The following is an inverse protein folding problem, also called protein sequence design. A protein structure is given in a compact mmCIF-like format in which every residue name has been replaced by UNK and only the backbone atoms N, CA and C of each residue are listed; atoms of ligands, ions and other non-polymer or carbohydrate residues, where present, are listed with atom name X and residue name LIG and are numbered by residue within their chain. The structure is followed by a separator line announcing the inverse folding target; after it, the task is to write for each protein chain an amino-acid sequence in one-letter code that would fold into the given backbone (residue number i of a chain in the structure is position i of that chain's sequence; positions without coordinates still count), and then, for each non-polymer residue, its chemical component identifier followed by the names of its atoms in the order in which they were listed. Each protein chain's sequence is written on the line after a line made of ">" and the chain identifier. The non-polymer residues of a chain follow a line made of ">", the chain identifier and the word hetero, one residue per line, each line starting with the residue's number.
data_IF_071398679362
#
_entry.id   IF_071398679362
#
_cell.length_a   1.000
_cell.length_b   1.000
_cell.length_c   1.000
_cell.angle_alpha   90.00
_cell.angle_beta   90.00
_cell.angle_gamma   90.00
#
_symmetry.space_group_name_H-M   'P 1'
#
loop_
_entity.id
_entity.type
_entity.pdbx_description
1 polymer ?
#
# COMPACT_ATOMS: atom_id res chain seq x y z
N UNK A 1 -16.09 -24.24 -9.26
CA UNK A 1 -15.47 -23.87 -7.54
C UNK A 1 -15.68 -22.14 -7.90
N UNK A 2 -17.08 -21.48 -7.71
CA UNK A 2 -17.21 -20.51 -7.40
C UNK A 2 -16.39 -19.46 -6.30
N UNK A 3 -15.58 -18.27 -6.83
CA UNK A 3 -14.69 -17.61 -6.20
C UNK A 3 -14.87 -17.18 -4.48
N UNK A 4 -14.44 -17.83 -3.29
CA UNK A 4 -14.68 -16.91 -2.13
C UNK A 4 -14.06 -15.54 -2.28
N UNK A 5 -13.90 -14.79 -3.37
CA UNK A 5 -13.56 -14.02 -3.64
C UNK A 5 -13.85 -12.85 -2.24
N UNK A 6 -14.99 -12.74 -1.92
CA UNK A 6 -15.23 -11.76 -0.10
C UNK A 6 -14.23 -12.13 0.63
N UNK A 7 -13.37 -13.56 0.83
CA UNK A 7 -12.87 -13.94 2.00
C UNK A 7 -11.47 -13.81 1.56
N UNK A 8 -11.09 -13.12 0.60
CA UNK A 8 -9.58 -13.34 0.13
C UNK A 8 -9.56 -11.57 0.30
N UNK A 9 -10.55 -11.22 0.12
CA UNK A 9 -11.10 -9.67 0.52
C UNK A 9 -10.34 -8.60 1.56
N UNK A 10 -10.61 -9.85 2.71
CA UNK A 10 -10.49 -9.49 4.08
C UNK A 10 -8.69 -8.85 4.32
N UNK A 11 -8.01 -10.07 3.68
CA UNK A 11 -5.88 -10.10 3.48
C UNK A 11 -5.46 -8.94 3.17
N UNK A 12 -6.43 -8.47 1.79
CA UNK A 12 -5.93 -7.90 0.54
C UNK A 12 -5.23 -6.61 0.65
N UNK A 13 -5.99 -5.71 1.93
CA UNK A 13 -5.41 -4.49 2.27
C UNK A 13 -4.24 -4.83 3.01
N UNK A 14 -4.15 -5.40 4.25
CA UNK A 14 -2.89 -6.10 4.59
C UNK A 14 -1.56 -6.63 4.15
N UNK A 15 -2.29 -7.40 2.78
CA UNK A 15 -1.01 -7.92 1.99
C UNK A 15 0.09 -6.62 1.14
N UNK A 16 -1.05 -5.85 0.75
CA UNK A 16 -0.76 -4.74 -0.10
C UNK A 16 0.43 -3.93 0.91
N UNK A 17 -0.43 -3.77 2.58
CA UNK A 17 0.99 -3.16 2.95
C UNK A 17 2.04 -3.86 3.45
N UNK A 18 2.55 -4.88 3.15
CA UNK A 18 3.04 -5.58 3.71
C UNK A 18 4.26 -5.77 2.65
N UNK A 19 3.50 -5.58 1.27
CA UNK A 19 4.43 -5.82 0.02
C UNK A 19 5.08 -4.21 -0.04
N UNK A 20 4.19 -3.31 0.33
CA UNK A 20 4.77 -2.09 0.20
C UNK A 20 6.01 -1.39 1.15
N UNK A 21 5.66 -2.23 2.54
CA UNK A 21 7.14 -1.89 3.53
C UNK A 21 8.35 -2.87 3.23
N UNK A 22 8.10 -3.73 2.54
CA UNK A 22 9.02 -5.04 2.21
C UNK A 22 9.76 -3.90 0.80
N UNK A 23 8.90 -4.05 0.12
CA UNK A 23 9.70 -2.93 -1.20
C UNK A 23 10.40 -1.88 -0.91
N UNK A 24 9.71 -0.58 -0.17
CA UNK A 24 10.14 -0.02 0.56
C UNK A 24 11.99 -0.37 1.14
N UNK A 25 11.86 -0.71 2.43
CA UNK A 25 12.91 -1.22 2.61
C UNK A 25 14.16 -1.92 2.18
N UNK A 26 13.64 -2.59 0.83
CA UNK A 26 14.74 -3.41 0.08
C UNK A 26 15.20 -2.24 -0.91
N UNK A 27 14.50 -1.36 -1.54
CA UNK A 27 14.36 -0.02 -2.63
C UNK A 27 15.68 0.80 -1.34
N UNK A 28 15.27 0.85 -0.33
CA UNK A 28 16.09 1.52 0.93
C UNK A 28 17.51 1.39 0.81
N UNK A 29 17.98 -0.20 1.39
CA UNK A 29 18.66 -0.86 1.36
C UNK A 29 19.40 -1.03 0.03
N UNK A 30 19.05 -1.40 -0.79
CA UNK A 30 19.60 -1.51 -2.36
C UNK A 30 20.12 -0.39 -3.08
N UNK A 31 19.16 0.74 -2.76
CA UNK A 31 19.62 2.01 -3.30
C UNK A 31 20.58 3.24 -2.70
N UNK A 32 21.21 2.93 -0.99
CA UNK A 32 21.78 2.79 -0.48
C UNK A 32 23.13 2.40 -1.57
N UNK A 33 23.51 1.25 -1.12
CA UNK A 33 24.17 0.43 -1.50
C UNK A 33 24.85 0.82 -2.88
N UNK A 34 23.61 0.74 -3.80
CA UNK A 34 24.11 1.18 -5.02
C UNK A 34 24.62 2.11 -5.27
N UNK A 35 24.89 3.26 -4.41
CA UNK A 35 24.86 4.47 -4.91
C UNK A 35 23.53 5.45 -5.17
N UNK A 36 22.84 4.93 -5.36
CA UNK A 36 21.76 6.22 -5.64
C UNK A 36 21.56 7.39 -5.01
N UNK A 37 22.01 7.31 -3.96
CA UNK A 37 22.06 8.96 -3.34
C UNK A 37 23.17 9.98 -3.48
N UNK A 38 24.26 9.74 -4.16
CA UNK A 38 24.68 10.63 -5.96
C UNK A 38 24.15 11.21 -6.83
N UNK A 39 23.00 10.20 -7.65
CA UNK A 39 22.35 10.56 -8.16
C UNK A 39 21.39 11.21 -8.13
N UNK A 40 21.57 12.46 -8.55
CA UNK A 40 20.36 13.82 -8.22
C UNK A 40 19.94 14.21 -9.28
N UNK A 41 18.45 13.84 -9.41
CA UNK A 41 17.21 14.87 -10.67
C UNK A 41 16.27 15.38 -10.14
N UNK A 42 15.95 16.22 -11.20
CA UNK A 42 14.78 17.10 -10.41
C UNK A 42 15.16 17.84 -9.08
N UNK A 43 16.53 17.82 -8.86
CA UNK A 43 16.76 18.31 -7.29
C UNK A 43 16.72 17.14 -6.04
N UNK A 44 15.84 16.11 -6.42
CA UNK A 44 16.20 15.07 -5.56
C UNK A 44 16.91 13.47 -6.14
N UNK A 45 17.11 13.07 -4.90
CA UNK A 45 17.76 12.06 -4.73
C UNK A 45 17.54 10.73 -5.69
N UNK A 46 18.02 10.30 -6.47
CA UNK A 46 17.00 9.02 -7.32
C UNK A 46 16.55 7.97 -6.14
N UNK A 47 17.13 7.37 -5.33
CA UNK A 47 16.49 6.75 -4.46
C UNK A 47 14.88 7.55 -3.69
N UNK A 48 15.04 8.82 -3.46
CA UNK A 48 13.86 9.23 -2.98
C UNK A 48 12.69 9.21 -3.89
N UNK A 49 12.89 9.49 -5.03
CA UNK A 49 12.39 9.31 -5.95
C UNK A 49 11.75 7.95 -6.14
N UNK A 50 12.53 6.91 -6.42
CA UNK A 50 12.03 5.55 -6.24
C UNK A 50 11.04 4.91 -5.23
N UNK A 51 11.39 5.75 -3.56
CA UNK A 51 10.58 5.69 -2.59
C UNK A 51 9.15 5.95 -2.58
N UNK A 52 9.54 7.24 -3.02
CA UNK A 52 8.03 8.33 -3.46
C UNK A 52 6.94 7.39 -4.79
N UNK A 53 7.88 6.92 -5.69
CA UNK A 53 6.99 6.14 -6.13
C UNK A 53 6.31 4.86 -6.67
N UNK A 54 7.10 4.39 -5.37
CA UNK A 54 6.97 3.07 -4.67
C UNK A 54 5.50 3.13 -4.06
N UNK A 55 5.66 3.99 -3.16
CA UNK A 55 4.69 4.48 -1.71
C UNK A 55 3.59 5.22 -2.33
N UNK A 56 3.57 5.73 -3.72
CA UNK A 56 2.26 6.03 -4.30
C UNK A 56 1.61 5.01 -5.00
N UNK A 57 1.93 4.16 -5.65
CA UNK A 57 1.48 3.07 -6.09
C UNK A 57 0.89 2.01 -5.41
N UNK A 58 1.19 1.51 -4.13
CA UNK A 58 0.72 1.08 -3.29
C UNK A 58 -0.38 2.17 -2.55
N UNK A 59 -0.23 3.57 -2.50
CA UNK A 59 -1.53 4.53 -2.25
C UNK A 59 -2.85 4.13 -3.16
N UNK A 60 -1.95 4.32 -4.44
CA UNK A 60 -3.42 4.11 -5.44
C UNK A 60 -3.80 2.48 -5.60
N UNK A 61 -3.33 1.66 -5.07
CA UNK A 61 -3.69 0.20 -5.22
C UNK A 61 -4.53 0.20 -4.00
N UNK A 62 -4.32 0.50 -2.82
CA UNK A 62 -5.19 0.83 -1.19
C UNK A 62 -6.37 1.72 -1.40
N UNK A 63 -6.36 2.71 -2.66
CA UNK A 63 -7.30 3.41 -2.66
C UNK A 63 -8.25 2.99 -3.75
N UNK A 64 -7.74 2.17 -4.77
CA UNK A 64 -8.15 1.47 -5.59
C UNK A 64 -9.32 0.31 -5.27
N UNK A 65 -8.80 -0.49 -3.83
CA UNK A 65 -8.96 -1.71 -3.44
C UNK A 65 -10.52 -1.04 -2.62
N UNK A 66 -10.40 0.26 -1.66
CA UNK A 66 -11.36 0.45 -0.70
C UNK A 66 -12.46 0.85 -1.70
N UNK A 67 -11.93 1.40 -3.02
CA UNK A 67 -13.11 2.16 -3.90
C UNK A 67 -14.25 0.58 -4.40
N UNK A 68 -13.54 0.24 -4.94
CA UNK A 68 -13.52 -1.72 -4.99
C UNK A 68 -15.08 -2.49 -4.06
N UNK A 69 -14.04 -2.28 -2.67
CA UNK A 69 -14.92 -2.75 -1.70
C UNK A 69 -15.97 -1.97 -1.58
N UNK A 70 -16.23 -0.94 -2.00
CA UNK A 70 -17.41 0.28 -1.22
C UNK A 70 -18.65 0.06 -2.16
N UNK A 71 -17.56 0.16 -3.71
CA UNK A 71 -18.63 -0.15 -4.93
C UNK A 71 -19.43 -1.29 -5.02
N UNK A 72 -19.03 -2.53 -4.26
CA UNK A 72 -19.17 -3.65 -4.50
C UNK A 72 -20.60 -3.99 -3.89
N UNK A 73 -21.37 -3.25 -4.63
CA UNK A 73 -22.82 -2.97 -4.22
C UNK A 73 -23.46 -3.98 -4.86
N UNK A 74 -24.23 -5.32 -3.54
CA UNK A 74 -25.13 -6.52 -3.65
C UNK A 74 -26.44 -6.50 -3.48
N UNK A 75 -26.96 -7.08 -4.41
CA UNK A 75 -28.26 -7.71 -5.15
C UNK A 75 -29.21 -8.96 -3.82
N UNK A 76 -28.58 -8.65 -2.73
CA UNK A 76 -28.82 -9.72 -1.59
C UNK A 76 -28.62 -9.72 -0.52
N UNK A 77 -29.75 -9.55 -0.19
CA UNK A 77 -30.05 -10.05 1.56
C UNK A 77 -29.23 -10.56 2.36
N UNK A 78 -27.92 -11.33 1.99
CA UNK A 78 -27.20 -12.26 3.11
C UNK A 78 -26.52 -11.36 4.23
N UNK A 79 -26.56 -11.57 5.49
CA UNK A 79 -26.15 -10.60 6.47
C UNK A 79 -24.35 -10.86 6.33
N UNK A 80 -23.87 -12.24 6.06
CA UNK A 80 -22.50 -12.62 6.05
C UNK A 80 -22.03 -11.74 5.22
N UNK A 81 -22.52 -11.66 4.09
CA UNK A 81 -21.54 -10.78 3.07
C UNK A 81 -21.52 -9.59 3.50
N UNK A 82 -22.68 -8.84 4.08
CA UNK A 82 -22.67 -7.66 4.77
C UNK A 82 -21.47 -7.73 5.94
N UNK A 83 -21.19 -8.61 6.59
CA UNK A 83 -20.05 -8.64 7.46
C UNK A 83 -18.56 -8.65 7.12
N UNK A 84 -18.43 -9.32 5.83
CA UNK A 84 -17.38 -9.50 5.47
C UNK A 84 -17.29 -8.31 4.78
N UNK A 85 -17.81 -8.01 4.32
CA UNK A 85 -17.87 -6.57 3.18
C UNK A 85 -17.19 -5.69 4.61
N UNK A 86 -17.87 -5.03 5.82
CA UNK A 86 -17.03 -4.08 6.71
C UNK A 86 -16.04 -4.70 7.09
N UNK A 87 -15.71 -6.35 7.36
CA UNK A 87 -14.30 -6.38 7.58
C UNK A 87 -13.15 -5.70 6.78
N UNK A 88 -13.33 -6.21 5.37
CA UNK A 88 -12.89 -6.19 4.19
C UNK A 88 -12.60 -4.43 3.97
N UNK A 89 -13.52 -3.54 4.65
CA UNK A 89 -13.24 -1.53 4.14
C UNK A 89 -12.28 -1.62 5.39
N UNK A 90 -12.43 -2.31 6.63
CA UNK A 90 -11.87 -1.58 8.29
C UNK A 90 -10.44 -2.33 7.81
N UNK A 91 -10.36 -3.34 7.22
CA UNK A 91 -8.76 -3.87 7.28
C UNK A 91 -8.22 -3.03 6.31
N UNK A 92 -8.98 -2.72 4.94
CA UNK A 92 -8.16 -1.79 3.90
C UNK A 92 -8.06 -0.68 4.47
N UNK A 93 -9.08 0.50 4.65
CA UNK A 93 -8.49 1.34 6.00
C UNK A 93 -7.69 1.63 6.97
N UNK A 94 -7.55 0.60 7.54
CA UNK A 94 -6.07 0.61 8.30
C UNK A 94 -4.94 -0.02 8.10
N UNK A 95 -4.92 -0.40 6.56
CA UNK A 95 -3.88 -0.65 5.64
C UNK A 95 -3.63 0.29 5.39
N UNK A 96 -4.28 1.50 4.70
CA UNK A 96 -4.23 2.72 4.39
C UNK A 96 -3.28 3.41 5.33
N UNK A 97 -4.09 3.81 6.24
CA UNK A 97 -3.53 4.68 7.62
C UNK A 97 -1.91 4.46 7.82
N UNK A 98 -2.03 3.30 8.18
CA UNK A 98 -0.52 2.43 7.94
C UNK A 98 0.73 2.64 6.99
N UNK A 99 0.03 2.55 5.45
CA UNK A 99 0.77 3.12 4.30
C UNK A 99 1.30 4.14 4.28
N UNK A 100 0.18 5.44 4.64
CA UNK A 100 0.30 7.08 4.92
C UNK A 100 1.53 7.33 6.10
N UNK A 101 1.27 6.59 7.24
CA UNK A 101 2.40 6.44 8.02
C UNK A 101 3.57 6.30 7.53
N UNK A 102 3.96 5.14 7.25
CA UNK A 102 4.86 4.69 6.75
C UNK A 102 5.60 5.41 5.57
N UNK A 103 5.23 5.87 4.96
CA UNK A 103 5.15 7.29 3.41
C UNK A 103 5.45 8.46 4.10
N UNK A 104 5.28 9.36 5.33
CA UNK A 104 5.31 10.44 5.51
C UNK A 104 7.09 10.66 5.95
N UNK A 105 7.33 9.27 6.92
CA UNK A 105 9.21 9.25 6.81
C UNK A 105 10.08 9.59 5.80
N UNK A 106 10.08 9.26 3.93
CA UNK A 106 10.56 9.41 3.61
C UNK A 106 11.04 10.72 3.03
N UNK A 107 10.32 11.86 3.13
CA UNK A 107 10.76 13.26 3.06
C UNK A 107 11.36 13.64 4.10
N UNK A 108 10.68 13.44 5.14
CA UNK A 108 11.49 14.35 6.14
C UNK A 108 12.98 13.53 6.72
N UNK A 109 13.17 11.97 6.46
CA UNK A 109 14.36 11.32 6.82
C UNK A 109 15.75 11.74 5.53
N UNK A 110 16.88 11.24 5.93
CA UNK A 110 17.63 11.12 4.59
C UNK A 110 17.94 9.76 4.44
N UNK A 111 18.07 9.13 3.44
CA UNK A 111 17.66 7.56 3.48
C UNK A 111 18.96 6.95 3.85
N UNK A 112 20.22 7.65 3.24
CA UNK A 112 21.26 6.82 3.54
C UNK A 112 22.57 7.81 4.25
N UNK A 113 22.42 8.04 5.95
CA UNK A 113 22.62 8.56 6.94
C UNK A 113 24.25 7.76 7.59
#
# INVERSE_FOLDING_TARGET
>A
MKPRLPLLLIPAGFVIWASAFTLLYAVLSLGCVAGWQSEVIAGMTLVRLVLLAVWLVHLAALIGLLIYCVQLRHRSADRTFGFLRRAAIGSTVAALAATVWTGVAIPAVTPCL
#
